data_IF_669555797691
#
_entry.id   IF_669555797691
#
_cell.length_a   1.000
_cell.length_b   1.000
_cell.length_c   1.000
_cell.angle_alpha   90.00
_cell.angle_beta   90.00
_cell.angle_gamma   90.00
#
_symmetry.space_group_name_H-M   'P 1'
#
loop_
_entity.id
_entity.type
_entity.pdbx_description
1 polymer ?
#
# COMPACT_ATOMS: atom_id res chain seq x y z
N UNK A 1 5.84 -15.80 29.56
CA UNK A 1 7.57 -15.53 29.44
C UNK A 1 7.58 -15.62 27.76
N UNK A 2 7.58 -14.40 27.06
CA UNK A 2 7.55 -14.37 26.21
C UNK A 2 8.76 -15.17 24.88
N UNK A 3 8.71 -15.85 24.18
CA UNK A 3 9.41 -16.79 23.72
C UNK A 3 10.54 -15.69 22.54
N UNK A 4 10.82 -15.25 22.25
CA UNK A 4 11.76 -14.50 21.30
C UNK A 4 11.42 -15.04 19.57
N UNK A 5 10.24 -14.44 19.42
CA UNK A 5 9.93 -15.13 18.18
C UNK A 5 10.77 -14.59 16.82
N UNK A 6 11.31 -15.66 15.64
CA UNK A 6 12.21 -15.26 15.32
C UNK A 6 11.70 -14.01 14.18
N UNK A 7 13.45 -13.42 14.25
CA UNK A 7 13.47 -12.20 13.42
C UNK A 7 12.66 -11.92 12.41
N UNK A 8 11.71 -10.57 12.86
CA UNK A 8 10.41 -9.50 12.42
C UNK A 8 11.42 -8.91 10.90
N UNK A 9 12.59 -8.67 11.04
CA UNK A 9 12.99 -7.92 10.23
C UNK A 9 13.53 -8.45 8.95
N UNK A 10 13.18 -9.83 8.08
CA UNK A 10 12.80 -9.75 6.69
C UNK A 10 11.25 -9.25 6.55
N UNK A 11 10.52 -9.12 7.09
CA UNK A 11 9.24 -9.12 6.83
C UNK A 11 8.53 -7.44 6.99
N UNK A 12 9.13 -6.57 7.63
CA UNK A 12 9.27 -5.37 7.98
C UNK A 12 10.58 -4.72 6.31
N UNK A 13 11.02 -5.78 5.98
CA UNK A 13 12.09 -4.94 4.69
C UNK A 13 11.35 -5.11 3.44
N UNK A 14 10.34 -6.08 3.65
CA UNK A 14 9.78 -6.12 2.77
C UNK A 14 8.65 -5.00 2.59
N UNK A 15 7.87 -4.61 3.72
CA UNK A 15 7.21 -3.21 3.58
C UNK A 15 7.95 -2.19 3.44
N UNK A 16 9.08 -2.08 3.81
CA UNK A 16 10.27 -0.72 3.49
C UNK A 16 10.18 -0.71 2.28
N UNK A 17 10.63 -1.96 1.38
CA UNK A 17 10.75 -1.68 -0.29
C UNK A 17 9.82 -1.56 -0.63
N UNK A 18 8.49 -2.25 -0.10
CA UNK A 18 7.43 -1.24 -0.98
C UNK A 18 7.23 0.11 -0.88
N UNK A 19 7.39 0.81 -0.02
CA UNK A 19 7.17 2.09 0.75
C UNK A 19 8.57 3.22 -0.08
N UNK A 20 9.37 2.46 -0.60
CA UNK A 20 10.80 3.23 -1.29
C UNK A 20 10.54 2.88 -2.54
N UNK A 21 10.35 1.81 -3.51
CA UNK A 21 10.87 1.57 -4.61
C UNK A 21 9.33 1.82 -5.21
N UNK A 22 8.52 1.38 -4.79
CA UNK A 22 6.85 1.99 -5.45
C UNK A 22 6.69 3.28 -6.07
N UNK A 23 6.90 4.42 -5.43
CA UNK A 23 6.81 5.59 -5.67
C UNK A 23 7.72 5.84 -7.05
N UNK A 24 8.98 5.49 -6.68
CA UNK A 24 10.18 5.55 -7.74
C UNK A 24 9.77 5.19 -9.08
N UNK A 25 9.24 3.74 -9.03
CA UNK A 25 8.70 3.20 -10.35
C UNK A 25 7.41 3.90 -10.87
N UNK A 26 7.07 4.07 -9.95
CA UNK A 26 5.48 4.78 -10.97
C UNK A 26 5.89 6.03 -11.54
N UNK A 27 6.59 6.97 -10.50
CA UNK A 27 7.16 7.94 -10.65
C UNK A 27 8.15 8.13 -12.19
N UNK A 28 8.59 6.71 -12.45
CA UNK A 28 9.89 6.57 -13.49
C UNK A 28 8.69 6.04 -14.94
N UNK A 29 7.81 5.36 -14.41
CA UNK A 29 6.88 4.70 -15.75
C UNK A 29 5.96 6.01 -16.04
N UNK A 30 5.64 7.39 -15.43
CA UNK A 30 4.97 8.77 -15.83
C UNK A 30 6.20 8.95 -16.55
N UNK A 31 7.11 9.02 -16.15
CA UNK A 31 8.24 10.33 -16.87
C UNK A 31 8.12 9.35 -18.47
N UNK A 32 8.17 8.01 -18.58
CA UNK A 32 8.69 7.15 -19.69
C UNK A 32 7.07 7.12 -20.55
N UNK A 33 5.78 7.27 -20.10
CA UNK A 33 5.04 7.79 -21.08
C UNK A 33 4.97 9.01 -21.46
N UNK A 34 5.26 10.16 -21.10
CA UNK A 34 4.79 11.32 -21.81
C UNK A 34 3.76 11.48 -22.26
N UNK A 35 2.66 11.11 -21.54
CA UNK A 35 1.21 12.04 -21.82
C UNK A 35 0.69 11.49 -20.19
N UNK A 36 1.07 10.80 -19.74
CA UNK A 36 0.37 10.89 -18.42
C UNK A 36 0.32 12.35 -17.53
N UNK A 37 -0.24 13.22 -17.34
CA UNK A 37 -0.73 14.20 -16.76
C UNK A 37 -1.16 13.86 -14.67
N UNK A 38 -0.25 14.44 -14.23
CA UNK A 38 -0.90 14.39 -12.33
C UNK A 38 -2.32 15.00 -12.61
N UNK A 39 -3.26 14.41 -11.67
CA UNK A 39 -4.42 14.64 -11.14
C UNK A 39 -5.24 14.90 -12.47
N UNK A 40 -5.37 14.52 -13.99
CA UNK A 40 -5.95 14.19 -14.81
C UNK A 40 -6.40 12.45 -15.33
N UNK A 41 -4.87 11.99 -15.13
CA UNK A 41 -4.74 10.13 -15.35
C UNK A 41 -4.73 10.00 -14.06
N UNK A 42 -5.09 8.66 -13.97
CA UNK A 42 -5.27 7.80 -12.66
C UNK A 42 -4.14 7.11 -13.32
N UNK A 43 -3.35 6.51 -11.53
CA UNK A 43 -2.04 5.61 -11.75
C UNK A 43 -2.55 4.40 -12.76
N UNK A 44 -3.41 3.87 -12.77
CA UNK A 44 -4.10 2.84 -13.50
C UNK A 44 -3.73 2.92 -14.98
N UNK A 45 -3.77 4.49 -15.46
CA UNK A 45 -3.94 4.70 -16.70
C UNK A 45 -2.37 4.41 -17.53
N UNK A 46 -1.44 4.18 -16.54
CA UNK A 46 0.36 3.95 -16.91
C UNK A 46 -0.24 2.41 -16.65
N UNK A 47 -0.66 1.52 -16.82
CA UNK A 47 -1.27 -0.04 -16.61
C UNK A 47 -1.51 -0.43 -18.32
N UNK A 48 -2.01 0.72 -19.19
CA UNK A 48 -2.16 0.72 -20.37
C UNK A 48 -1.77 1.67 -21.29
N UNK A 49 -0.56 1.83 -20.88
CA UNK A 49 0.33 3.24 -21.74
C UNK A 49 0.76 2.30 -23.33
N UNK A 50 0.68 3.63 -23.91
CA UNK A 50 1.12 3.12 -25.65
C UNK A 50 2.56 3.16 -25.51
N UNK A 51 3.46 3.34 -24.26
CA UNK A 51 4.82 2.70 -24.26
C UNK A 51 4.91 1.52 -23.63
N UNK A 52 5.08 0.38 -24.11
CA UNK A 52 5.09 -0.92 -23.48
C UNK A 52 6.17 -1.21 -22.03
N UNK A 53 7.06 -0.40 -22.36
CA UNK A 53 8.06 -0.41 -21.47
C UNK A 53 7.29 0.30 -19.69
N UNK A 54 6.67 1.83 -19.97
CA UNK A 54 6.03 2.25 -18.78
C UNK A 54 5.08 1.28 -18.54
N UNK A 55 4.13 1.04 -19.54
CA UNK A 55 3.00 -0.32 -19.02
C UNK A 55 3.74 -1.68 -18.47
N UNK A 56 4.54 -1.98 -18.68
CA UNK A 56 5.37 -2.75 -18.08
C UNK A 56 6.18 -2.68 -16.83
N UNK A 57 6.67 -1.23 -16.45
CA UNK A 57 7.28 -1.05 -14.95
C UNK A 57 6.23 -0.65 -14.28
N UNK A 58 4.60 -0.29 -14.20
CA UNK A 58 3.45 0.07 -13.94
C UNK A 58 3.05 -1.48 -13.38
N UNK A 59 2.84 -2.09 -14.16
CA UNK A 59 1.87 -3.37 -13.97
C UNK A 59 2.96 -4.63 -13.29
N UNK A 60 4.17 -4.69 -13.71
CA UNK A 60 5.43 -5.39 -12.83
C UNK A 60 5.64 -4.87 -11.21
N UNK A 61 5.30 -3.68 -11.10
CA UNK A 61 5.34 -3.09 -9.91
C UNK A 61 4.20 -3.17 -9.12
N UNK A 62 3.05 -3.01 -9.52
CA UNK A 62 2.31 -3.67 -8.63
C UNK A 62 1.72 -5.10 -8.27
N UNK A 63 2.58 -6.00 -9.24
CA UNK A 63 2.42 -7.36 -9.40
C UNK A 63 3.82 -7.83 -8.16
N UNK A 64 5.04 -6.92 -7.89
CA UNK A 64 6.01 -7.29 -7.14
C UNK A 64 5.59 -6.67 -6.02
N UNK A 65 5.04 -5.34 -5.82
CA UNK A 65 5.22 -4.88 -4.55
C UNK A 65 3.81 -5.34 -4.09
N UNK A 66 2.73 -5.65 -4.67
CA UNK A 66 1.66 -6.69 -4.15
C UNK A 66 1.97 -8.16 -3.19
N UNK A 67 3.47 -8.72 -4.19
CA UNK A 67 3.82 -9.64 -3.32
C UNK A 67 4.77 -9.41 -2.13
N UNK A 68 5.47 -8.16 -1.89
CA UNK A 68 5.76 -8.05 -0.69
C UNK A 68 5.19 -7.66 0.34
N UNK A 69 3.78 -6.32 0.02
CA UNK A 69 2.75 -6.75 1.12
C UNK A 69 2.55 -8.09 1.53
N UNK A 70 2.01 -8.97 0.21
CA UNK A 70 1.63 -10.27 1.27
C UNK A 70 2.86 -10.73 2.50
N UNK A 71 4.37 -10.32 1.77
CA UNK A 71 5.37 -10.76 2.64
C UNK A 71 5.02 -10.59 4.25
N UNK A 72 4.98 -9.06 3.97
CA UNK A 72 4.97 -7.83 5.04
C UNK A 72 3.70 -8.33 6.07
N UNK A 73 2.92 -8.98 5.30
CA UNK A 73 1.12 -9.22 6.07
C UNK A 73 1.48 -10.31 6.96
N UNK A 74 2.28 -11.72 6.39
CA UNK A 74 2.30 -12.56 6.95
C UNK A 74 3.45 -12.71 8.12
N UNK A 75 4.30 -11.18 8.40
CA UNK A 75 5.27 -10.91 9.49
C UNK A 75 4.25 -10.27 10.51
N UNK A 76 3.38 -9.44 10.04
CA UNK A 76 2.23 -8.76 10.96
C UNK A 76 1.52 -10.17 11.57
N UNK A 77 0.57 -10.85 10.84
CA UNK A 77 -0.11 -12.08 11.68
C UNK A 77 0.66 -13.14 12.68
N UNK A 78 2.12 -13.25 12.10
CA UNK A 78 3.03 -14.18 12.94
C UNK A 78 3.30 -13.11 14.58
N UNK A 79 3.47 -11.55 14.52
CA UNK A 79 3.98 -10.95 15.47
C UNK A 79 2.66 -10.41 16.39
N UNK A 80 1.52 -10.33 15.86
CA UNK A 80 0.39 -10.02 16.35
C UNK A 80 -0.71 -10.81 16.52
N UNK A 81 -1.52 -10.27 17.86
CA UNK A 81 -2.76 -11.02 18.18
C UNK A 81 -4.21 -10.51 17.77
N UNK A 82 -5.73 -10.91 18.19
CA UNK A 82 -6.80 -10.33 18.01
C UNK A 82 -6.73 -9.52 16.97
N UNK A 83 -7.20 -8.27 16.80
CA UNK A 83 -7.90 -6.85 16.08
C UNK A 83 -7.10 -6.41 15.40
N UNK A 84 -5.12 -6.75 15.59
CA UNK A 84 -4.28 -6.12 14.70
C UNK A 84 -3.63 -7.30 14.41
N UNK A 85 -4.29 -8.60 14.07
CA UNK A 85 -3.82 -9.81 13.61
C UNK A 85 -4.63 -9.68 12.46
N UNK A 86 -5.69 -9.03 12.96
CA UNK A 86 -6.96 -9.27 11.99
C UNK A 86 -6.65 -7.94 10.93
N UNK A 87 -6.70 -6.80 10.93
CA UNK A 87 -5.45 -5.87 10.35
C UNK A 87 -5.14 -6.56 9.56
N UNK A 88 -4.20 -7.24 9.86
CA UNK A 88 -3.00 -7.88 8.72
C UNK A 88 -3.46 -9.11 8.15
N UNK A 89 -4.65 -9.75 8.25
CA UNK A 89 -5.30 -10.51 7.27
C UNK A 89 -5.78 -9.80 6.51
N UNK A 90 -6.40 -8.64 6.88
CA UNK A 90 -7.02 -7.72 5.55
C UNK A 90 -6.01 -7.16 4.55
N UNK A 91 -4.87 -7.12 4.95
CA UNK A 91 -3.55 -6.13 4.64
C UNK A 91 -3.19 -7.39 3.37
N UNK A 92 -2.89 -8.60 3.58
CA UNK A 92 -2.57 -9.99 3.00
C UNK A 92 -3.74 -9.63 1.81
N UNK A 93 -4.96 -9.51 2.41
CA UNK A 93 -5.71 -9.55 0.96
C UNK A 93 -5.15 -8.32 0.31
N UNK A 94 -5.24 -7.43 0.55
CA UNK A 94 -4.75 -5.96 0.06
C UNK A 94 -3.74 -5.94 -0.92
N UNK A 95 -2.43 -7.09 -0.39
CA UNK A 95 -0.93 -7.66 -1.40
C UNK A 95 -1.92 -8.25 -2.77
N UNK A 96 -2.88 -9.39 -2.65
CA UNK A 96 -2.79 -9.93 -3.18
C UNK A 96 -3.73 -8.99 -4.71
N UNK A 97 -4.33 -8.31 -4.13
CA UNK A 97 -5.56 -7.58 -4.98
C UNK A 97 -4.65 -6.12 -5.73
N UNK A 98 -3.49 -6.03 -5.00
CA UNK A 98 -2.63 -4.57 -5.78
C UNK A 98 -1.40 -5.88 -6.53
N UNK A 99 -1.63 -7.13 -6.57
CA UNK A 99 -0.94 -7.84 -7.76
C UNK A 99 -1.61 -8.13 -8.93
N UNK A 100 -3.17 -8.11 -8.45
CA UNK A 100 -3.96 -8.26 -9.46
C UNK A 100 -4.37 -7.14 -10.28
N UNK A 101 -4.14 -5.85 -9.49
CA UNK A 101 -4.18 -4.46 -10.15
C UNK A 101 -3.14 -5.32 -11.84
N UNK A 102 -1.71 -4.85 -11.28
CA UNK A 102 -0.97 -5.13 -12.37
C UNK A 102 -1.23 -6.00 -13.37
N UNK A 103 -2.01 -7.39 -12.96
CA UNK A 103 -2.22 -8.40 -13.85
C UNK A 103 -3.36 -8.18 -14.61
N UNK A 104 -4.49 -7.37 -14.30
CA UNK A 104 -5.69 -7.28 -14.71
C UNK A 104 -6.05 -5.40 -15.16
N UNK A 105 -4.74 -5.26 -16.42
CA UNK A 105 -4.92 -3.61 -16.35
C UNK A 105 -6.21 -2.92 -16.97
N UNK A 106 -6.75 -1.82 -16.61
CA UNK A 106 -7.53 -0.82 -16.61
C UNK A 106 -8.36 -1.31 -17.87
N UNK A 107 -8.08 -1.62 -19.03
CA UNK A 107 -9.10 -2.49 -20.11
C UNK A 107 -9.60 -3.44 -20.19
N UNK A 108 -9.42 -4.47 -19.09
CA UNK A 108 -10.21 -5.38 -18.69
C UNK A 108 -10.99 -5.21 -17.60
N UNK A 109 -12.72 -6.38 -17.80
CA UNK A 109 -14.05 -5.63 -17.00
C UNK A 109 -13.36 -6.23 -15.92
N UNK A 110 -12.03 -6.71 -15.56
CA UNK A 110 -12.23 -7.29 -13.71
C UNK A 110 -11.32 -5.53 -13.09
N UNK A 111 -10.89 -5.04 -13.79
CA UNK A 111 -9.71 -3.82 -13.33
C UNK A 111 -10.46 -2.91 -12.32
N UNK A 112 -11.48 -2.23 -12.34
CA UNK A 112 -12.38 -1.70 -11.44
C UNK A 112 -12.94 -2.39 -10.49
N UNK A 113 -13.60 -3.33 -10.37
CA UNK A 113 -14.17 -3.97 -9.39
C UNK A 113 -12.69 -4.75 -8.38
N UNK A 114 -11.49 -5.03 -8.83
CA UNK A 114 -10.77 -5.07 -8.39
C UNK A 114 -9.94 -3.79 -7.68
N UNK A 115 -9.61 -2.86 -8.12
CA UNK A 115 -8.85 -1.70 -8.01
C UNK A 115 -10.05 -1.05 -6.22
N UNK A 116 -11.45 -0.88 -6.43
CA UNK A 116 -11.96 -0.40 -5.75
C UNK A 116 -12.27 -1.17 -4.22
N UNK A 117 -12.02 -2.77 -4.59
CA UNK A 117 -11.78 -3.40 -3.51
C UNK A 117 -10.72 -3.37 -2.76
N UNK A 118 -9.71 -3.13 -3.68
CA UNK A 118 -8.37 -2.54 -2.95
C UNK A 118 -8.24 -1.42 -1.97
N UNK A 119 -8.63 -0.81 -2.49
CA UNK A 119 -9.01 0.83 -1.87
C UNK A 119 -9.57 0.93 -0.86
N UNK A 120 -11.05 0.28 -0.69
CA UNK A 120 -11.83 -0.06 -0.05
C UNK A 120 -11.29 -1.27 1.62
N UNK A 121 -10.38 -2.19 0.90
CA UNK A 121 -10.06 -3.13 2.40
C UNK A 121 -8.84 -2.32 2.81
N UNK A 122 -7.65 -1.53 1.85
CA UNK A 122 -6.49 -0.85 2.68
C UNK A 122 -7.24 0.47 3.55
N UNK A 123 -8.42 0.75 3.44
CA UNK A 123 -8.94 1.88 3.87
C UNK A 123 -9.42 1.42 5.34
N UNK A 124 -9.72 0.10 5.32
CA UNK A 124 -10.75 -1.14 6.59
C UNK A 124 -9.09 -1.19 7.42
N UNK A 125 -8.22 -1.41 6.48
CA UNK A 125 -6.44 -1.97 7.44
C UNK A 125 -6.14 -1.09 8.18
N UNK A 126 -6.10 0.44 7.36
CA UNK A 126 -5.51 1.30 7.97
C UNK A 126 -6.23 2.15 9.35
N UNK A 127 -8.00 2.05 9.46
CA UNK A 127 -8.33 2.32 10.41
C UNK A 127 -7.99 1.12 11.84
N UNK A 128 -8.03 -0.34 11.39
CA UNK A 128 -8.16 -1.38 12.08
C UNK A 128 -6.37 -0.94 12.69
N UNK A 129 -5.19 -0.89 12.15
CA UNK A 129 -4.37 -0.28 12.56
C UNK A 129 -3.87 0.73 13.02
N UNK A 130 -4.58 1.91 12.69
CA UNK A 130 -4.53 3.36 13.88
C UNK A 130 -4.93 2.68 15.03
N UNK A 131 -6.33 2.15 15.08
CA UNK A 131 -7.25 2.06 16.23
C UNK A 131 -6.36 0.84 17.15
N UNK A 132 -4.99 -0.50 16.38
CA UNK A 132 -5.03 -0.92 17.28
C UNK A 132 -3.44 -0.49 17.94
N UNK A 133 -3.16 0.48 17.07
CA UNK A 133 -1.40 0.93 17.27
C UNK A 133 -1.80 2.03 18.74
N UNK A 134 -2.60 3.18 18.39
CA UNK A 134 -3.22 3.36 19.55
C UNK A 134 -3.20 3.20 21.02
N UNK A 135 -3.90 2.23 20.98
CA UNK A 135 -4.25 0.69 21.79
C UNK A 135 -3.28 0.10 22.66
N UNK A 136 -2.48 0.00 21.99
CA UNK A 136 -0.86 -0.92 21.72
C UNK A 136 0.11 0.02 22.42
N UNK A 137 -0.45 1.82 22.81
CA UNK A 137 0.64 2.48 23.10
C UNK A 137 1.73 3.01 22.18
N UNK A 138 1.66 2.55 20.64
CA UNK A 138 2.16 2.48 19.70
C UNK A 138 1.88 4.21 19.13
N UNK A 139 1.91 5.53 19.78
CA UNK A 139 0.98 6.55 19.40
C UNK A 139 1.77 7.12 18.15
N UNK A 140 3.05 7.39 17.98
CA UNK A 140 3.75 7.84 16.85
C UNK A 140 3.14 6.74 15.32
N UNK A 141 3.16 5.78 15.59
CA UNK A 141 2.58 5.23 14.09
C UNK A 141 0.91 5.44 14.64
N UNK A 142 -0.02 5.17 15.10
CA UNK A 142 -1.15 5.85 15.13
C UNK A 142 -1.52 6.96 14.80
N UNK A 143 -0.65 8.03 15.32
CA UNK A 143 -0.67 9.27 14.44
C UNK A 143 -0.34 9.54 12.91
N UNK A 144 0.78 8.74 12.54
CA UNK A 144 1.19 8.80 11.42
C UNK A 144 -0.18 8.36 10.63
N UNK A 145 -0.54 6.86 10.94
CA UNK A 145 -1.47 6.46 9.95
C UNK A 145 -3.13 7.53 10.13
N UNK A 146 -3.63 7.98 11.14
CA UNK A 146 -4.25 9.15 11.47
C UNK A 146 -3.82 10.46 10.48
N UNK A 147 -2.54 10.69 10.61
CA UNK A 147 -2.53 12.18 9.76
C UNK A 147 -2.85 11.94 7.81
N UNK A 148 -1.90 10.90 7.94
CA UNK A 148 -2.50 10.20 6.29
C UNK A 148 -3.45 10.00 5.68
N UNK A 149 -4.50 9.89 6.61
CA UNK A 149 -5.91 9.20 6.25
C UNK A 149 -6.47 10.76 6.14
N UNK A 150 -6.14 11.56 7.13
CA UNK A 150 -6.77 12.86 6.81
C UNK A 150 -6.43 13.80 5.59
N UNK A 151 -5.12 13.15 5.19
CA UNK A 151 -4.37 13.82 4.20
C UNK A 151 -4.78 13.38 3.15
N UNK A 152 -5.51 12.09 2.74
CA UNK A 152 -6.57 12.10 1.29
C UNK A 152 -7.58 12.25 1.34
N UNK A 153 -8.15 12.23 2.74
CA UNK A 153 -9.50 12.99 2.60
C UNK A 153 -9.65 14.19 2.43
N UNK A 154 -8.62 15.03 2.82
CA UNK A 154 -8.71 16.38 2.35
C UNK A 154 -7.96 16.72 0.96
N UNK A 155 -7.64 15.98 0.40
CA UNK A 155 -6.99 16.16 -1.50
C UNK A 155 -9.00 16.07 -2.11
N UNK A 156 -9.91 15.28 -1.44
CA UNK A 156 -10.74 14.86 -2.17
C UNK A 156 -11.25 16.38 -3.14
N UNK A 157 -11.79 17.63 -2.34
CA UNK A 157 -12.06 18.85 -2.86
C UNK A 157 -11.65 19.17 -3.61
N UNK A 158 -10.52 19.17 -3.90
CA UNK A 158 -8.66 20.25 -4.63
C UNK A 158 -8.83 19.02 -5.90
N UNK A 159 -8.93 17.92 -5.98
CA UNK A 159 -8.45 17.04 -7.01
C UNK A 159 -9.33 16.23 -7.91
N UNK A 160 -9.14 15.60 -8.81
CA UNK A 160 -9.97 14.60 -9.66
C UNK A 160 -9.17 13.62 -9.42
N UNK A 161 -10.04 12.40 -9.76
CA UNK A 161 -9.83 11.02 -8.93
C UNK A 161 -8.22 10.85 -9.17
N UNK A 162 -7.84 10.69 -10.58
CA UNK A 162 -6.34 10.88 -10.46
C UNK A 162 -5.33 11.27 -9.90
N UNK A 163 -5.99 12.42 -9.00
CA UNK A 163 -4.55 12.99 -8.16
C UNK A 163 -5.12 12.47 -6.86
N UNK A 164 -6.16 12.31 -6.70
CA UNK A 164 -6.58 11.54 -5.02
C UNK A 164 -5.77 10.16 -5.16
N UNK A 165 -5.67 9.14 -6.45
CA UNK A 165 -5.35 8.23 -6.41
C UNK A 165 -4.00 8.26 -6.15
N UNK A 166 -2.94 8.91 -6.58
CA UNK A 166 -1.39 9.59 -6.63
C UNK A 166 -1.63 9.82 -5.28
N UNK A 167 -1.93 10.50 -4.46
CA UNK A 167 -2.13 10.96 -2.59
C UNK A 167 -2.32 9.35 -2.26
N UNK A 168 -3.15 9.33 -2.58
CA UNK A 168 -3.73 7.80 -1.29
C UNK A 168 -2.27 6.80 -1.69
N UNK A 169 -1.94 6.08 -2.55
CA UNK A 169 -0.99 5.55 -2.62
C UNK A 169 0.21 5.84 -2.33
N UNK A 170 0.61 7.46 -2.65
CA UNK A 170 1.85 7.85 -1.78
C UNK A 170 2.10 7.70 -0.21
N UNK A 171 0.23 7.82 0.41
CA UNK A 171 0.11 7.94 1.74
C UNK A 171 0.42 6.70 2.36
N UNK A 172 -0.20 5.53 1.39
CA UNK A 172 -0.08 4.06 1.95
C UNK A 172 1.17 3.83 1.68
N UNK A 173 2.33 4.19 0.48
CA UNK A 173 3.67 4.09 0.97
C UNK A 173 4.43 4.39 1.93
N UNK A 174 4.09 5.98 2.48
CA UNK A 174 4.50 6.08 3.77
C UNK A 174 4.41 5.05 4.66
N UNK A 175 2.47 4.68 4.83
CA UNK A 175 1.96 3.96 5.58
C UNK A 175 2.92 2.93 5.62
N UNK A 176 3.07 2.18 4.83
CA UNK A 176 3.75 1.02 4.96
C UNK A 176 5.15 0.74 5.25
N UNK A 177 6.07 1.95 5.29
CA UNK A 177 7.72 2.33 6.06
C UNK A 177 7.06 2.79 7.46
N UNK A 178 5.90 3.49 8.04
CA UNK A 178 5.46 3.49 9.69
C UNK A 178 5.44 2.16 10.15
N UNK A 179 4.92 1.49 9.33
CA UNK A 179 4.08 0.06 9.70
C UNK A 179 5.47 -1.16 9.86
N UNK A 180 6.20 -0.90 8.83
CA UNK A 180 7.05 -2.23 9.32
C UNK A 180 8.89 -1.41 9.71
N UNK A 181 8.65 -0.22 10.43
CA UNK A 181 9.30 0.35 11.32
C UNK A 181 8.98 0.09 12.66
N UNK A 182 7.44 -0.10 13.15
CA UNK A 182 6.40 -0.81 14.07
C UNK A 182 6.99 -2.29 13.82
N UNK A 183 6.67 -2.86 13.43
CA UNK A 183 6.67 -4.43 13.07
C UNK A 183 8.66 -4.68 13.51
N UNK A 184 10.01 -4.03 12.80
CA UNK A 184 10.75 -4.02 12.96
C UNK A 184 10.81 -3.72 14.16
N UNK A 185 11.08 -2.70 15.27
CA UNK A 185 11.04 -2.41 16.19
C UNK A 185 10.29 -2.57 17.82
N UNK A 186 8.91 -3.33 17.45
CA UNK A 186 8.31 -3.96 18.49
C UNK A 186 9.10 -4.88 19.46
N UNK A 187 9.41 -4.52 21.01
CA UNK A 187 9.78 -5.37 21.42
C UNK A 187 8.20 -6.42 21.81
N UNK A 188 9.05 -7.80 21.34
CA UNK A 188 8.52 -8.81 22.03
C UNK A 188 8.22 -9.17 23.43
#
# INVERSE_FOLDING_TARGET
MVTKTRSAAPYAFAGILVGALTPIAFAISAFIDGFWEFDLNTLSDLGISHSALAANIFNYTCMIAGLFVVIHSIGKIKAYEGAACGGAVVLFFCGILLAAIGLFTKDTAYHIPIACTYFFLILITVIISAITDYRSGKVVSAAATGALVVIVFASMPGFQLGGIEVIAVLAMCIWMITQSLSLAFSKG
#
